data_IF_025511040091
#
_entry.id   IF_025511040091
#
_cell.length_a   1.000
_cell.length_b   1.000
_cell.length_c   1.000
_cell.angle_alpha   90.00
_cell.angle_beta   90.00
_cell.angle_gamma   90.00
#
_symmetry.space_group_name_H-M   'P 1'
#
loop_
_entity.id
_entity.type
_entity.pdbx_description
1 polymer ?
#
# COMPACT_ATOMS: atom_id res chain seq x y z
N UNK A 1 0.15 3.92 19.17
CA UNK A 1 -1.05 4.34 19.21
C UNK A 1 -2.05 3.40 18.01
N UNK A 2 -3.65 3.78 18.42
CA UNK A 2 -4.20 3.09 17.56
C UNK A 2 -4.72 3.58 16.33
N UNK A 3 -4.74 2.99 15.60
CA UNK A 3 -5.08 3.24 13.80
C UNK A 3 -5.90 4.78 13.75
N UNK A 4 -6.09 5.41 13.16
CA UNK A 4 -7.16 6.42 13.27
C UNK A 4 -8.09 5.59 12.05
N UNK A 5 -10.04 6.13 12.89
CA UNK A 5 -11.27 5.75 12.34
C UNK A 5 -11.19 6.01 10.70
N UNK A 6 -10.45 7.39 10.27
CA UNK A 6 -11.00 7.74 8.59
C UNK A 6 -9.25 8.17 8.32
N UNK A 7 -8.72 8.08 7.08
CA UNK A 7 -7.49 8.67 6.40
C UNK A 7 -8.20 9.43 4.94
N UNK A 8 -7.25 10.36 4.45
CA UNK A 8 -7.65 11.13 3.21
C UNK A 8 -6.73 11.01 2.95
N UNK A 9 -6.72 10.57 1.64
CA UNK A 9 -5.90 10.75 0.01
C UNK A 9 -5.94 11.89 -1.32
N UNK A 10 -5.24 12.45 -1.27
CA UNK A 10 -4.87 13.39 -1.94
C UNK A 10 -4.92 12.76 -3.45
N UNK A 11 -5.09 13.05 -4.37
CA UNK A 11 -5.01 12.48 -5.70
C UNK A 11 -5.55 13.58 -6.97
N UNK A 12 -4.92 13.49 -8.14
CA UNK A 12 -5.37 14.14 -8.98
C UNK A 12 -7.08 13.90 -9.46
N UNK A 13 -7.79 14.26 -10.12
CA UNK A 13 -8.70 13.95 -10.65
C UNK A 13 -8.91 13.02 -12.25
N UNK A 14 -7.03 12.54 -12.47
CA UNK A 14 -6.85 11.71 -13.10
C UNK A 14 -7.02 10.51 -12.34
N UNK A 15 -6.52 10.31 -11.37
CA UNK A 15 -5.80 9.53 -10.42
C UNK A 15 -7.18 8.82 -9.57
N UNK A 16 -8.16 10.14 -9.49
CA UNK A 16 -9.74 10.05 -9.31
C UNK A 16 -10.60 8.83 -10.10
N UNK A 17 -10.58 9.21 -11.14
CA UNK A 17 -11.17 8.32 -12.15
C UNK A 17 -10.63 7.02 -12.57
N UNK A 18 -9.26 6.87 -12.44
CA UNK A 18 -9.37 5.43 -12.30
C UNK A 18 -9.69 4.76 -10.85
N UNK A 19 -9.36 5.42 -9.73
CA UNK A 19 -10.24 4.87 -8.47
C UNK A 19 -11.49 4.37 -8.59
N UNK A 20 -12.12 5.21 -9.47
CA UNK A 20 -13.76 4.92 -9.11
C UNK A 20 -14.71 4.38 -10.37
N UNK A 21 -13.57 4.33 -11.52
CA UNK A 21 -13.69 3.46 -12.70
C UNK A 21 -13.44 2.09 -12.46
N UNK A 22 -12.38 1.06 -11.30
CA UNK A 22 -11.62 0.15 -11.11
C UNK A 22 -12.71 0.11 -10.01
N UNK A 23 -12.76 0.52 -9.04
CA UNK A 23 -13.10 0.60 -7.86
C UNK A 23 -11.49 0.15 -6.79
N UNK A 24 -10.85 0.61 -7.03
CA UNK A 24 -9.47 0.06 -6.76
C UNK A 24 -8.41 1.20 -6.27
N UNK A 25 -7.75 1.03 -5.11
CA UNK A 25 -6.94 2.00 -4.96
C UNK A 25 -5.33 1.56 -4.74
N UNK A 26 -4.24 1.82 -5.73
CA UNK A 26 -3.15 1.88 -6.01
C UNK A 26 -1.94 1.48 -5.31
N UNK A 27 -1.45 0.36 -4.90
CA UNK A 27 0.06 0.84 -4.36
C UNK A 27 0.95 0.58 -4.95
N UNK A 28 1.38 1.74 -4.94
CA UNK A 28 3.16 1.74 -5.54
C UNK A 28 4.09 1.20 -5.55
N UNK A 29 5.37 0.85 -5.97
CA UNK A 29 6.42 0.08 -5.36
C UNK A 29 7.26 1.52 -4.86
N UNK A 30 7.73 1.19 -3.90
CA UNK A 30 8.41 1.91 -3.17
C UNK A 30 9.46 2.98 -3.48
N UNK A 31 10.43 2.73 -5.18
CA UNK A 31 11.11 3.21 -5.65
C UNK A 31 10.48 4.45 -6.70
N UNK A 32 8.78 4.08 -6.25
CA UNK A 32 8.06 5.35 -7.43
C UNK A 32 7.15 6.46 -6.55
N UNK A 33 7.48 6.45 -5.28
CA UNK A 33 6.94 7.75 -4.78
C UNK A 33 7.88 8.55 -4.81
N UNK A 34 7.38 9.99 -4.16
CA UNK A 34 7.82 11.03 -4.25
C UNK A 34 9.00 11.35 -3.52
N UNK A 35 9.75 10.72 -2.49
CA UNK A 35 10.90 10.61 -1.80
C UNK A 35 11.85 9.72 -2.26
N UNK A 36 12.61 9.40 -2.97
CA UNK A 36 13.83 8.45 -3.52
C UNK A 36 14.64 8.12 -2.55
N UNK A 37 14.41 8.87 -1.26
CA UNK A 37 15.22 8.44 0.07
C UNK A 37 14.55 6.78 0.65
N UNK A 38 12.97 6.83 0.59
CA UNK A 38 12.66 5.70 1.01
C UNK A 38 13.00 4.11 1.05
N UNK A 39 13.22 4.21 -0.36
CA UNK A 39 13.74 2.67 -0.85
C UNK A 39 15.05 2.16 -0.97
N UNK A 40 15.58 3.43 -0.27
CA UNK A 40 17.51 3.30 0.01
C UNK A 40 18.04 2.43 1.69
N UNK A 41 18.67 1.53 1.55
CA UNK A 41 19.02 0.94 2.26
C UNK A 41 20.74 1.20 2.25
N UNK A 42 21.77 0.80 3.77
CA UNK A 42 22.73 1.11 3.34
C UNK A 42 23.64 -0.03 3.24
N UNK A 43 22.72 -1.12 2.64
CA UNK A 43 23.66 -2.43 2.33
C UNK A 43 22.81 -3.15 1.19
N UNK A 44 21.45 -2.86 0.48
CA UNK A 44 20.55 -3.32 -0.05
C UNK A 44 20.26 -1.72 -1.77
N UNK A 45 20.01 -2.25 -2.77
CA UNK A 45 19.39 -1.31 -3.77
C UNK A 45 18.42 -2.05 -4.46
N UNK A 46 17.60 -3.53 -4.34
CA UNK A 46 16.79 -4.46 -4.87
C UNK A 46 15.52 -4.15 -3.43
N UNK A 47 15.68 -4.37 -2.31
CA UNK A 47 14.67 -4.17 -1.57
C UNK A 47 13.71 -3.11 -1.24
N UNK A 48 14.04 -2.08 -1.53
CA UNK A 48 13.00 -0.99 -1.82
C UNK A 48 12.11 -1.60 -2.63
N UNK A 49 12.18 -2.40 -3.86
CA UNK A 49 11.35 -2.47 -5.17
C UNK A 49 10.57 -3.99 -4.11
N UNK A 50 10.77 -4.49 -3.05
CA UNK A 50 9.43 -5.21 -2.20
C UNK A 50 8.73 -4.99 -1.84
N UNK A 51 8.84 -3.28 -1.92
CA UNK A 51 7.70 -2.61 -1.02
C UNK A 51 6.58 -1.93 -1.76
N UNK A 52 5.77 -2.34 -2.03
CA UNK A 52 4.43 -1.44 -2.39
C UNK A 52 3.55 -0.82 -1.40
N UNK A 53 3.17 0.71 -1.60
CA UNK A 53 2.53 1.29 -0.68
C UNK A 53 1.48 2.22 -1.07
N UNK A 54 0.26 2.30 -0.40
CA UNK A 54 -0.31 3.49 -0.76
C UNK A 54 -0.53 4.91 0.65
N UNK A 55 -0.16 5.96 0.06
CA UNK A 55 0.03 7.38 1.08
C UNK A 55 -0.99 7.57 1.77
N UNK A 56 -1.58 7.90 2.62
CA UNK A 56 -2.92 8.92 2.87
C UNK A 56 -1.97 9.60 4.18
N UNK A 57 -3.39 10.48 4.31
CA UNK A 57 -2.78 11.59 5.78
C UNK A 57 -4.08 11.39 6.79
N UNK A 58 -3.78 11.00 8.36
CA UNK A 58 -4.75 10.92 9.45
C UNK A 58 -4.92 12.65 9.78
N UNK A 59 -4.33 13.46 8.88
CA UNK A 59 -4.93 14.91 9.72
C UNK A 59 -6.58 14.97 8.70
N UNK A 60 -7.12 15.18 9.71
CA UNK A 60 -8.69 16.28 8.98
C UNK A 60 -8.34 17.51 8.44
N UNK A 61 -7.34 18.06 8.79
CA UNK A 61 -7.27 19.62 8.62
C UNK A 61 -6.95 19.50 7.23
N UNK A 62 -6.95 19.95 6.15
CA UNK A 62 -6.20 20.27 4.71
C UNK A 62 -4.80 20.91 4.88
N UNK A 63 -3.84 20.38 3.59
CA UNK A 63 -3.01 21.14 3.78
C UNK A 63 -2.61 21.83 2.39
N UNK A 64 -2.42 22.78 2.09
CA UNK A 64 -2.07 23.92 0.60
C UNK A 64 -0.58 22.90 0.54
N UNK A 65 0.73 22.74 0.91
CA UNK A 65 1.34 21.53 0.44
C UNK A 65 1.06 20.21 -0.22
N UNK A 66 0.15 19.74 0.38
CA UNK A 66 -0.60 18.64 -0.01
C UNK A 66 -1.07 19.01 -1.23
N UNK A 67 -2.12 19.90 -1.39
CA UNK A 67 -2.68 20.29 -2.66
C UNK A 67 -1.79 20.28 -3.90
N UNK A 68 -1.03 21.17 -3.38
CA UNK A 68 -0.08 22.03 -4.71
C UNK A 68 0.74 20.66 -5.34
N UNK A 69 1.07 19.64 -4.43
CA UNK A 69 2.67 18.74 -4.49
C UNK A 69 2.00 17.67 -5.40
N UNK A 70 1.09 17.22 -4.82
CA UNK A 70 0.17 15.76 -4.76
C UNK A 70 -0.66 15.51 -5.38
N UNK A 71 -2.12 16.03 -5.39
CA UNK A 71 -3.40 16.20 -5.77
C UNK A 71 -3.34 17.40 -7.06
N UNK A 72 -2.47 18.25 -6.94
CA UNK A 72 -2.71 19.58 -8.09
C UNK A 72 -3.75 20.51 -7.89
N UNK A 73 -3.15 22.17 -7.58
CA UNK A 73 -4.34 22.58 -6.88
C UNK A 73 -5.11 23.52 -7.56
N UNK A 74 -5.63 22.90 -8.84
CA UNK A 74 -6.61 23.04 -10.06
C UNK A 74 -7.48 21.95 -10.59
N UNK A 75 -6.86 21.12 -9.81
CA UNK A 75 -7.44 19.72 -10.67
C UNK A 75 -7.18 18.54 -9.61
N UNK A 76 -7.15 18.48 -8.23
CA UNK A 76 -6.87 17.89 -7.89
C UNK A 76 -8.61 17.54 -6.44
N UNK A 77 -8.23 16.38 -6.07
CA UNK A 77 -9.59 16.28 -5.02
C UNK A 77 -8.38 15.32 -3.51
N UNK A 78 -9.53 15.55 -2.40
CA UNK A 78 -8.78 14.43 -1.71
C UNK A 78 -10.11 13.60 -1.29
N UNK A 79 -9.62 12.76 -0.68
CA UNK A 79 -10.42 11.45 -0.57
C UNK A 79 -10.59 10.97 1.08
N UNK A 80 -11.59 10.89 1.76
CA UNK A 80 -12.14 10.54 2.48
C UNK A 80 -12.97 9.19 2.62
N UNK A 81 -11.91 8.12 3.12
CA UNK A 81 -12.54 7.13 3.44
C UNK A 81 -12.48 6.41 4.74
N UNK A 82 -12.74 5.15 5.57
CA UNK A 82 -12.44 4.60 6.72
C UNK A 82 -11.28 3.96 6.38
N UNK A 83 -10.50 3.82 7.44
CA UNK A 83 -9.41 2.63 7.46
C UNK A 83 -9.39 1.53 7.07
N UNK A 84 -8.91 0.94 7.07
CA UNK A 84 -8.71 -0.51 6.12
C UNK A 84 -10.32 -0.41 5.26
N UNK A 85 -9.97 0.48 3.83
CA UNK A 85 -11.27 0.27 3.06
C UNK A 85 -11.28 -1.12 2.18
N UNK A 86 -10.24 -1.77 2.37
CA UNK A 86 -10.54 -2.88 1.22
C UNK A 86 -11.56 -3.92 1.78
N UNK A 87 -11.91 -4.70 0.47
CA UNK A 87 -12.46 -6.27 0.09
C UNK A 87 -11.80 -7.02 1.05
N UNK A 88 -12.01 -7.72 2.17
CA UNK A 88 -11.97 -8.96 2.58
C UNK A 88 -12.29 -10.37 2.00
N UNK A 89 -11.41 -11.05 1.83
CA UNK A 89 -11.37 -12.14 1.29
C UNK A 89 -11.71 -13.89 2.39
N UNK A 90 -12.03 -14.27 1.47
CA UNK A 90 -12.61 -15.85 1.93
C UNK A 90 -11.41 -16.81 0.61
N UNK A 91 -10.81 -18.19 1.52
CA UNK A 91 -10.45 -19.12 0.79
C UNK A 91 -11.61 -19.93 0.45
N UNK A 92 -11.18 -20.43 -0.74
CA UNK A 92 -11.99 -21.72 -1.53
C UNK A 92 -11.81 -22.97 -0.58
N UNK A 93 -12.81 -23.68 -0.20
CA UNK A 93 -12.50 -25.58 0.32
C UNK A 93 -11.30 -26.14 -0.76
N UNK A 94 -11.23 -25.86 -1.91
CA UNK A 94 -10.77 -26.60 -2.91
C UNK A 94 -9.06 -25.98 -2.10
N UNK A 95 -8.76 -24.58 -2.23
CA UNK A 95 -7.36 -24.21 -2.50
C UNK A 95 -6.69 -24.42 -0.73
N UNK A 96 -7.60 -24.65 -0.14
CA UNK A 96 -7.34 -25.20 1.41
C UNK A 96 -6.90 -26.36 1.54
N UNK A 97 -7.48 -27.46 0.61
CA UNK A 97 -6.55 -28.49 0.87
C UNK A 97 -5.29 -28.66 0.17
N UNK A 98 -5.40 -27.51 -0.85
CA UNK A 98 -3.46 -26.90 -1.23
C UNK A 98 -2.79 -27.02 -0.21
N UNK A 99 -2.94 -26.46 1.27
CA UNK A 99 -2.27 -26.19 1.78
C UNK A 99 -1.92 -26.80 2.70
N UNK A 100 -0.51 -26.78 3.78
CA UNK A 100 -0.09 -28.12 4.77
C UNK A 100 -1.37 -27.82 5.67
N UNK A 101 -1.05 -29.28 6.25
CA UNK A 101 -2.12 -29.88 7.53
C UNK A 101 -1.83 -28.26 8.95
N UNK A 102 -0.70 -28.41 8.70
CA UNK A 102 -0.18 -27.22 10.05
C UNK A 102 -0.89 -25.84 10.03
N UNK A 103 -0.53 -25.46 8.62
CA UNK A 103 -1.39 -24.09 7.88
C UNK A 103 -2.49 -24.09 8.06
N UNK A 104 -3.58 -25.46 8.09
CA UNK A 104 -4.94 -25.06 8.09
C UNK A 104 -4.91 -25.21 9.15
N UNK A 105 -4.36 -26.18 10.56
CA UNK A 105 -4.76 -26.26 11.75
C UNK A 105 -4.76 -24.95 12.54
N UNK A 106 -3.45 -24.19 12.31
CA UNK A 106 -3.29 -22.41 12.90
C UNK A 106 -4.23 -22.10 12.66
N UNK A 107 -5.39 -21.83 12.33
CA UNK A 107 -6.45 -20.74 11.72
C UNK A 107 -7.81 -20.83 12.55
N UNK A 108 -7.99 -19.82 13.37
CA UNK A 108 -8.44 -19.57 14.56
C UNK A 108 -10.05 -19.56 13.99
N UNK A 109 -11.09 -20.44 14.47
CA UNK A 109 -12.37 -21.11 14.10
C UNK A 109 -12.57 -21.71 12.56
N UNK A 110 -11.81 -22.06 12.04
CA UNK A 110 -11.31 -23.37 11.09
C UNK A 110 -11.90 -22.85 9.66
N UNK A 111 -12.01 -21.26 9.31
CA UNK A 111 -12.41 -20.81 8.59
C UNK A 111 -11.16 -19.61 8.17
N UNK A 112 -10.94 -19.83 6.68
CA UNK A 112 -9.74 -18.64 6.19
C UNK A 112 -11.08 -17.78 5.41
N UNK A 113 -11.42 -17.21 6.01
CA UNK A 113 -12.62 -15.73 5.94
C UNK A 113 -11.61 -14.28 6.37
N UNK A 114 -11.50 -13.57 6.22
CA UNK A 114 -11.58 -12.45 6.35
C UNK A 114 -10.08 -11.75 5.75
N UNK A 115 -9.15 -12.49 4.94
CA UNK A 115 -8.00 -12.26 4.25
C UNK A 115 -8.05 -10.87 3.76
N UNK A 116 -6.71 -10.01 3.77
CA UNK A 116 -6.37 -9.14 3.35
C UNK A 116 -6.14 -8.90 1.96
N UNK A 117 -5.68 -10.50 1.40
CA UNK A 117 -5.39 -10.24 0.40
C UNK A 117 -6.56 -11.20 -0.75
N UNK A 118 -6.14 -11.75 -1.89
CA UNK A 118 -7.38 -12.49 -2.51
C UNK A 118 -6.07 -13.87 -2.49
N UNK A 119 -5.96 -14.96 -1.61
CA UNK A 119 -5.20 -15.87 -1.48
C UNK A 119 -4.43 -16.72 -3.10
N UNK A 120 -6.15 -17.10 -3.64
CA UNK A 120 -5.94 -17.52 -5.12
C UNK A 120 -4.77 -17.10 -6.11
N UNK A 121 -5.12 -15.52 -6.03
CA UNK A 121 -4.62 -14.53 -7.00
C UNK A 121 -3.03 -14.99 -7.24
N UNK A 122 -2.44 -15.38 -6.29
CA UNK A 122 -0.95 -15.63 -6.16
C UNK A 122 -0.55 -16.88 -6.18
N UNK A 123 -1.37 -17.96 -6.56
CA UNK A 123 -1.17 -19.40 -6.47
C UNK A 123 0.19 -19.67 -7.93
N UNK A 124 0.21 -18.89 -8.99
CA UNK A 124 1.02 -18.98 -10.49
C UNK A 124 2.28 -17.74 -10.38
N UNK A 125 1.70 -17.10 -9.00
CA UNK A 125 2.60 -16.31 -8.97
C UNK A 125 4.04 -16.55 -8.52
N UNK A 126 5.36 -16.30 -8.99
CA UNK A 126 6.50 -16.26 -8.07
C UNK A 126 7.04 -15.22 -7.10
N UNK A 127 5.98 -14.67 -6.49
CA UNK A 127 6.33 -13.77 -5.44
C UNK A 127 4.69 -13.89 -4.32
N UNK A 128 4.98 -13.79 -3.33
CA UNK A 128 3.65 -13.48 -2.44
C UNK A 128 3.90 -12.08 -1.22
N UNK A 129 2.68 -11.97 -0.92
CA UNK A 129 3.08 -10.53 -0.21
C UNK A 129 2.67 -11.07 1.41
N UNK A 130 3.81 -10.60 2.41
CA UNK A 130 3.49 -10.60 3.97
C UNK A 130 1.98 -10.75 4.68
N UNK A 131 1.44 -9.47 4.19
CA UNK A 131 0.20 -9.22 4.55
C UNK A 131 -1.17 -10.10 4.09
N UNK A 132 -0.55 -11.06 3.29
CA UNK A 132 -1.85 -12.22 3.01
C UNK A 132 -1.78 -12.85 4.77
N UNK A 133 -0.78 -12.90 5.52
CA UNK A 133 -1.16 -13.83 7.06
C UNK A 133 -2.13 -12.53 7.67
N UNK A 134 -2.85 -12.66 7.94
CA UNK A 134 -3.89 -12.33 8.99
C UNK A 134 -3.18 -11.33 10.44
N UNK A 135 -2.18 -11.96 10.80
CA UNK A 135 -1.45 -11.47 12.20
C UNK A 135 -0.45 -10.26 11.54
N UNK A 136 -0.75 -9.97 9.96
CA UNK A 136 0.69 -8.57 9.90
C UNK A 136 -0.18 -7.74 9.73
N UNK A 137 -0.08 -6.98 10.10
CA UNK A 137 -0.67 -5.17 10.51
C UNK A 137 -0.25 -4.45 9.05
N UNK A 138 -0.91 -4.00 7.80
CA UNK A 138 -0.77 -3.71 6.67
C UNK A 138 -0.78 -1.52 6.83
N UNK A 139 -1.20 -1.27 7.59
CA UNK A 139 -1.44 -0.11 7.89
C UNK A 139 -0.80 0.63 8.96
N UNK A 140 0.53 1.51 8.58
CA UNK A 140 1.59 2.17 9.35
C UNK A 140 1.72 3.72 9.43
N UNK A 141 2.06 4.45 10.90
CA UNK A 141 2.26 5.72 10.50
C UNK A 141 3.46 6.00 10.18
N UNK A 142 4.22 6.93 9.50
CA UNK A 142 5.43 7.15 9.02
C UNK A 142 6.05 8.26 10.21
N UNK A 143 7.45 7.43 10.42
CA UNK A 143 8.08 7.98 11.19
C UNK A 143 9.15 8.84 10.85
N UNK A 144 8.51 10.27 11.21
CA UNK A 144 9.77 11.30 10.81
C UNK A 144 10.89 11.54 11.47
N UNK A 145 12.28 11.49 10.88
CA UNK A 145 13.24 11.65 11.35
C UNK A 145 14.69 12.02 10.75
N UNK A 146 15.50 12.55 11.45
CA UNK A 146 16.76 13.32 10.51
C UNK A 146 18.28 12.34 10.39
N UNK A 147 17.68 11.36 11.96
CA UNK A 147 18.91 9.97 11.77
C UNK A 147 19.02 9.01 10.63
N UNK A 148 20.07 9.61 10.08
CA UNK A 148 20.76 8.67 8.82
C UNK A 148 20.87 7.25 9.20
N UNK A 149 20.51 6.80 10.60
CA UNK A 149 20.62 5.27 10.68
C UNK A 149 19.25 4.91 10.39
N UNK A 150 18.08 5.64 10.51
CA UNK A 150 16.85 5.17 10.54
C UNK A 150 16.27 5.54 8.65
N UNK A 151 17.02 6.34 8.41
CA UNK A 151 16.13 6.73 6.95
C UNK A 151 17.44 6.32 6.03
N UNK A 152 18.65 5.38 6.63
CA UNK A 152 19.15 4.41 5.56
C UNK A 152 19.28 3.44 6.30
N UNK A 153 18.50 2.41 6.29
CA UNK A 153 18.81 1.17 7.78
C UNK A 153 19.66 0.03 7.32
N UNK A 154 20.19 -0.34 7.71
CA UNK A 154 20.98 -2.32 7.40
C UNK A 154 20.25 -2.98 7.66
N UNK A 155 19.71 -3.85 6.49
CA UNK A 155 18.19 -4.73 6.44
C UNK A 155 19.30 -6.17 6.84
N UNK A 156 20.02 -6.63 5.97
CA UNK A 156 20.85 -8.16 5.63
C UNK A 156 21.82 -7.97 6.77
N UNK A 157 20.96 -9.22 7.49
CA UNK A 157 21.72 -10.07 8.74
C UNK A 157 22.06 -11.35 8.33
N UNK A 158 23.32 -12.05 8.77
CA UNK A 158 24.04 -13.37 8.56
C UNK A 158 23.39 -14.17 9.67
N UNK A 159 22.88 -14.98 9.94
CA UNK A 159 22.29 -15.71 10.94
C UNK A 159 23.31 -16.70 10.99
N UNK A 160 23.43 -17.23 12.77
CA UNK A 160 24.85 -17.87 12.96
C UNK A 160 24.71 -19.83 12.23
N UNK A 161 23.73 -20.19 11.20
CA UNK A 161 23.32 -20.73 10.92
C UNK A 161 23.62 -20.94 9.49
N UNK A 162 24.38 -20.31 9.14
CA UNK A 162 24.36 -19.33 7.47
C UNK A 162 23.66 -18.78 6.79
N UNK A 163 22.36 -18.58 7.52
CA UNK A 163 21.10 -18.23 6.57
C UNK A 163 21.23 -16.83 6.16
N UNK A 164 21.27 -15.67 5.06
CA UNK A 164 20.89 -14.68 5.12
C UNK A 164 19.52 -14.15 5.22
N UNK A 165 19.15 -13.25 6.00
CA UNK A 165 17.96 -12.02 6.43
C UNK A 165 18.08 -11.44 6.29
N UNK A 166 16.48 -10.84 5.26
CA UNK A 166 16.20 -9.21 5.28
C UNK A 166 15.46 -8.76 6.00
N UNK A 167 15.53 -8.19 7.25
CA UNK A 167 14.51 -7.24 7.93
C UNK A 167 14.05 -6.02 7.13
N UNK A 168 12.81 -6.44 6.52
CA UNK A 168 12.11 -5.61 5.76
C UNK A 168 11.29 -4.72 6.11
N UNK A 169 11.20 -4.68 7.60
CA UNK A 169 9.66 -4.06 8.39
C UNK A 169 10.46 -2.54 8.84
N UNK A 170 11.65 -2.76 8.61
CA UNK A 170 12.37 -1.06 8.61
C UNK A 170 12.97 -0.54 7.99
N UNK A 171 12.36 -0.77 6.54
CA UNK A 171 12.00 -0.17 5.00
C UNK A 171 10.96 0.42 5.01
N UNK A 172 11.02 1.88 4.81
CA UNK A 172 9.81 2.12 4.15
C UNK A 172 9.01 2.97 5.26
N UNK A 173 9.23 3.15 6.62
CA UNK A 173 8.31 3.38 7.69
C UNK A 173 8.98 5.03 8.02
N UNK A 174 10.17 5.40 7.60
CA UNK A 174 11.05 6.07 7.87
C UNK A 174 10.74 7.44 6.97
N UNK A 175 10.85 8.44 7.55
CA UNK A 175 10.87 9.79 6.28
C UNK A 175 11.32 10.80 6.77
N UNK A 176 12.22 11.77 5.87
CA UNK A 176 13.32 12.84 6.29
C UNK A 176 12.50 13.67 6.98
N UNK A 177 12.36 14.64 8.14
CA UNK A 177 11.63 15.62 8.68
C UNK A 177 11.34 16.85 7.92
N UNK A 178 11.92 16.95 6.96
CA UNK A 178 11.30 17.80 6.12
C UNK A 178 9.95 17.39 5.22
N UNK A 179 9.87 16.37 4.84
CA UNK A 179 8.09 15.28 5.07
C UNK A 179 7.41 15.63 5.77
N UNK A 180 7.70 16.31 6.70
CA UNK A 180 6.32 15.46 8.18
C UNK A 180 5.06 16.38 7.94
N UNK A 181 5.13 17.56 7.05
CA UNK A 181 3.90 18.12 7.21
C UNK A 181 2.85 17.19 5.77
N UNK A 182 3.65 15.89 5.77
CA UNK A 182 2.39 14.48 4.97
C UNK A 182 1.78 14.19 6.07
N UNK A 183 2.10 14.67 7.57
CA UNK A 183 1.12 13.86 8.47
C UNK A 183 0.86 12.42 7.65
N UNK A 184 1.61 11.44 7.28
CA UNK A 184 1.40 10.44 6.63
C UNK A 184 1.05 8.95 7.59
N UNK A 185 -0.23 8.14 6.75
CA UNK A 185 -0.17 6.70 7.20
C UNK A 185 -0.07 6.01 5.86
N UNK A 186 0.49 4.79 5.79
CA UNK A 186 0.64 3.90 4.77
C UNK A 186 0.38 2.82 4.74
N UNK A 187 -0.66 2.30 3.93
CA UNK A 187 -0.75 0.81 3.40
C UNK A 187 0.29 0.26 2.97
N UNK A 188 1.01 -1.08 3.25
CA UNK A 188 2.35 -1.42 3.29
C UNK A 188 1.54 -2.99 2.77
N UNK A 189 2.55 -3.39 1.54
CA UNK A 189 2.70 -4.34 1.16
C UNK A 189 4.21 -4.86 0.87
N UNK A 190 4.61 -5.64 1.65
CA UNK A 190 6.22 -6.40 1.75
C UNK A 190 6.09 -8.00 0.23
N UNK A 191 6.79 -7.49 -0.33
CA UNK A 191 6.51 -8.80 -1.85
C UNK A 191 7.62 -9.62 -1.17
N UNK A 192 7.44 -10.72 -0.98
CA UNK A 192 8.87 -12.17 -0.76
C UNK A 192 8.60 -12.56 -2.05
N UNK A 193 9.91 -12.64 -2.54
CA UNK A 193 10.48 -13.12 -4.18
C UNK A 193 10.05 -15.11 -4.52
N UNK A 194 9.24 -15.26 -3.31
CA UNK A 194 8.92 -16.57 -3.77
C UNK A 194 7.72 -17.19 -3.88
N UNK A 195 6.91 -17.48 -4.77
CA UNK A 195 5.42 -18.17 -5.12
C UNK A 195 5.24 -19.07 -4.02
N UNK A 196 3.63 -18.67 -3.19
CA UNK A 196 2.89 -19.59 -2.61
C UNK A 196 3.44 -21.30 -2.70
N UNK A 197 2.82 -21.35 -4.24
CA UNK A 197 3.32 -22.76 -4.92
C UNK A 197 4.67 -23.77 -4.15
N UNK A 198 5.90 -22.68 -4.49
CA UNK A 198 7.13 -23.04 -3.86
C UNK A 198 7.48 -23.01 -2.63
N UNK A 199 7.01 -22.57 -2.01
CA UNK A 199 7.23 -22.90 -0.56
C UNK A 199 6.37 -23.75 0.06
N UNK A 200 5.12 -24.15 -0.60
CA UNK A 200 4.34 -25.59 0.05
C UNK A 200 5.20 -26.68 -0.64
N UNK A 201 5.78 -26.58 -1.77
CA UNK A 201 6.65 -27.61 -2.48
C UNK A 201 8.23 -28.21 -1.99
N UNK A 202 8.28 -26.98 -0.73
CA UNK A 202 10.08 -26.49 -0.43
C UNK A 202 10.90 -26.39 -1.43
N UNK A 203 10.49 -25.70 -2.49
CA UNK A 203 11.13 -25.59 -3.84
C UNK A 203 12.82 -24.73 -3.38
N UNK A 204 13.81 -25.25 -3.20
CA UNK A 204 15.28 -25.03 -2.99
C UNK A 204 15.82 -23.93 -4.14
N UNK A 205 15.22 -23.78 -5.29
CA UNK A 205 15.51 -22.49 -6.25
C UNK A 205 15.00 -21.72 -6.25
N UNK A 206 13.98 -21.86 -5.46
CA UNK A 206 12.72 -20.61 -5.73
C UNK A 206 13.48 -20.02 -4.20
N UNK A 207 13.77 -20.85 -2.90
CA UNK A 207 15.08 -20.05 -2.08
C UNK A 207 16.36 -19.68 -2.62
N UNK A 208 16.94 -20.03 -3.18
CA UNK A 208 17.97 -19.71 -3.33
C UNK A 208 18.38 -18.13 -4.30
N UNK A 209 16.81 -18.19 -5.51
CA UNK A 209 16.56 -16.94 -6.11
C UNK A 209 16.41 -15.80 -4.94
N UNK A 210 15.40 -16.45 -3.85
CA UNK A 210 15.56 -15.14 -3.25
C UNK A 210 16.61 -14.71 -2.00
N UNK A 211 17.27 -15.46 -2.02
CA UNK A 211 19.01 -15.08 -1.40
C UNK A 211 19.88 -14.26 -2.28
N UNK A 212 19.93 -14.79 -3.79
CA UNK A 212 20.36 -14.03 -4.80
C UNK A 212 19.46 -12.44 -5.15
N UNK A 213 18.29 -12.35 -4.34
CA UNK A 213 17.41 -10.83 -4.73
C UNK A 213 17.82 -9.66 -3.57
N UNK A 214 17.74 -10.94 -2.39
CA UNK A 214 18.55 -10.03 -1.16
C UNK A 214 19.91 -9.73 -1.13
N UNK A 215 20.68 -10.18 -2.09
CA UNK A 215 21.64 -9.75 -1.95
C UNK A 215 22.55 -9.04 -3.29
N UNK A 216 21.50 -8.50 -3.77
CA UNK A 216 21.20 -7.39 -4.77
C UNK A 216 21.83 -8.58 -5.97
N UNK A 217 21.73 -9.77 -6.57
CA UNK A 217 22.56 -10.43 -7.79
C UNK A 217 21.46 -10.75 -8.79
N UNK A 218 20.30 -10.41 -8.64
CA UNK A 218 19.34 -10.65 -9.35
C UNK A 218 18.02 -9.39 -9.04
N UNK A 219 17.42 -8.86 -9.87
CA UNK A 219 15.82 -8.58 -10.19
C UNK A 219 14.59 -9.36 -9.62
N UNK A 220 14.09 -8.46 -8.02
CA UNK A 220 13.05 -9.18 -7.48
C UNK A 220 11.81 -9.39 -8.64
N UNK A 221 12.12 -8.89 -9.25
CA UNK A 221 10.66 -9.16 -10.51
C UNK A 221 9.45 -9.32 -10.13
N UNK A 222 9.38 -8.34 -9.14
CA UNK A 222 8.40 -7.74 -8.32
C UNK A 222 7.37 -6.24 -8.96
N UNK A 223 6.31 -6.29 -9.72
CA UNK A 223 5.65 -5.09 -10.16
C UNK A 223 5.60 -3.61 -9.86
N UNK A 224 6.04 -3.08 -10.68
CA UNK A 224 5.61 -1.44 -10.03
C UNK A 224 4.39 -1.12 -9.42
N UNK A 225 3.21 -1.92 -9.53
CA UNK A 225 2.30 -1.54 -8.49
C UNK A 225 1.07 -3.08 -8.50
N UNK A 226 0.81 -2.76 -7.40
CA UNK A 226 -0.43 -3.22 -7.39
C UNK A 226 -1.65 -3.13 -6.57
N UNK A 227 -2.94 -3.29 -7.47
CA UNK A 227 -4.45 -2.71 -7.27
C UNK A 227 -4.91 -3.72 -6.17
N UNK A 228 -5.81 -2.80 -4.82
CA UNK A 228 -6.41 -3.12 -4.18
C UNK A 228 -7.89 -2.89 -4.11
N UNK A 229 -8.43 -3.67 -4.40
CA UNK A 229 -10.82 -3.46 -4.23
C UNK A 229 -10.48 -3.56 -2.89
N UNK A 230 -11.56 -2.02 -3.29
CA UNK A 230 -12.39 -1.14 -2.50
C UNK A 230 -13.61 -1.87 -2.24
N UNK A 231 -13.60 -2.15 -1.00
CA UNK A 231 -14.94 -2.54 -0.13
C UNK A 231 -16.42 -2.04 -0.65
N UNK A 232 -17.48 -2.42 -0.83
CA UNK A 232 -18.62 -1.88 -1.12
C UNK A 232 -19.20 -0.50 -0.04
N UNK A 233 -18.69 -0.95 1.30
CA UNK A 233 -19.32 -0.10 2.11
C UNK A 233 -18.60 0.86 2.07
N UNK A 234 -17.07 0.97 2.28
CA UNK A 234 -16.27 2.05 2.31
C UNK A 234 -16.53 2.73 1.00
N UNK A 235 -16.56 2.25 0.12
CA UNK A 235 -16.77 2.53 -1.89
C UNK A 235 -18.03 3.78 -1.67
N UNK A 236 -19.39 3.44 -0.67
CA UNK A 236 -20.46 3.80 -0.70
C UNK A 236 -20.40 5.22 0.50
N UNK A 237 -19.55 4.90 1.20
CA UNK A 237 -19.44 6.36 2.25
C UNK A 237 -18.31 7.07 2.14
N UNK A 238 -17.52 6.66 0.69
CA UNK A 238 -16.33 7.88 0.72
C UNK A 238 -17.00 9.35 0.67
N UNK A 239 -16.56 10.28 0.84
CA UNK A 239 -16.11 12.09 0.72
C UNK A 239 -15.07 12.39 -0.01
N UNK A 240 -15.65 13.07 -0.89
CA UNK A 240 -14.71 14.13 -2.61
C UNK A 240 -14.20 15.42 -1.78
N UNK A 241 -13.46 15.94 -0.96
CA UNK A 241 -13.45 17.06 -1.57
C UNK A 241 -12.65 17.66 -2.64
N UNK A 242 -12.74 18.75 -3.50
CA UNK A 242 -12.26 19.86 -4.54
C UNK A 242 -11.34 20.57 -3.90
N UNK A 243 -10.41 20.53 -4.46
CA UNK A 243 -9.35 21.66 -4.83
C UNK A 243 -9.90 22.57 -4.58
N UNK A 244 -9.09 23.57 -3.46
CA UNK A 244 -9.83 25.08 -2.96
C UNK A 244 -8.94 26.30 -4.45
N UNK A 245 -8.37 26.00 -5.31
CA UNK A 245 -8.47 26.58 -7.24
C UNK A 245 -9.19 25.84 -8.04
N UNK A 246 -10.13 25.01 -7.86
CA UNK A 246 -10.51 24.08 -8.67
C UNK A 246 -11.11 24.86 -10.04
N UNK A 247 -10.75 24.59 -11.25
CA UNK A 247 -11.22 25.62 -11.94
C UNK A 247 -13.36 25.31 -12.29
N UNK A 248 -13.80 25.78 -12.73
CA UNK A 248 -15.04 25.66 -13.44
C UNK A 248 -15.39 24.48 -14.43
N UNK A 249 -14.40 24.77 -15.35
CA UNK A 249 -13.89 23.14 -16.13
C UNK A 249 -13.77 22.19 -15.24
N UNK A 250 -12.76 21.73 -14.71
CA UNK A 250 -12.58 20.78 -13.87
C UNK A 250 -13.70 20.31 -12.79
N UNK A 251 -14.20 21.29 -12.23
CA UNK A 251 -15.36 20.99 -11.62
C UNK A 251 -16.64 19.87 -12.29
N UNK A 252 -16.99 20.75 -13.33
CA UNK A 252 -17.90 19.98 -14.56
C UNK A 252 -17.50 18.78 -14.78
N UNK A 253 -16.32 18.65 -14.98
CA UNK A 253 -15.55 17.07 -14.95
C UNK A 253 -15.35 16.37 -13.86
N UNK A 254 -15.38 17.10 -12.57
CA UNK A 254 -15.19 16.25 -11.82
C UNK A 254 -16.76 15.45 -11.28
N UNK A 255 -18.10 16.24 -11.03
CA UNK A 255 -19.40 16.30 -11.30
C UNK A 255 -19.73 15.13 -12.54
N UNK A 256 -19.59 15.40 -13.33
CA UNK A 256 -19.40 13.77 -14.93
C UNK A 256 -18.88 13.12 -14.19
N UNK A 257 -17.58 12.97 -13.68
CA UNK A 257 -17.15 11.66 -13.30
C UNK A 257 -18.05 10.97 -12.22
N UNK A 258 -18.06 12.49 -10.99
CA UNK A 258 -18.89 10.98 -9.98
C UNK A 258 -20.48 10.91 -10.28
N UNK A 259 -21.32 11.25 -10.72
CA UNK A 259 -22.35 11.33 -11.55
C UNK A 259 -22.65 9.51 -12.69
N UNK A 260 -21.21 9.66 -13.28
CA UNK A 260 -21.34 8.08 -13.61
C UNK A 260 -20.50 6.82 -13.43
N UNK A 261 -19.43 7.57 -12.34
CA UNK A 261 -19.04 6.16 -11.72
C UNK A 261 -19.46 5.95 -10.04
N UNK A 262 -19.93 7.05 -9.39
CA UNK A 262 -19.86 7.04 -8.02
C UNK A 262 -21.30 7.47 -7.60
N UNK A 263 -22.82 7.84 -7.78
CA UNK A 263 -24.03 8.13 -8.21
C UNK A 263 -24.02 7.83 -6.33
N UNK A 264 -24.54 9.81 -5.95
CA UNK A 264 -24.79 9.60 -4.65
C UNK A 264 -23.89 10.17 -3.41
N UNK A 265 -22.44 9.45 -4.10
CA UNK A 265 -21.16 10.40 -3.47
C UNK A 265 -21.17 11.92 -3.17
N UNK A 266 -20.65 12.20 -2.00
CA UNK A 266 -20.58 13.24 -1.31
C UNK A 266 -19.67 14.07 -2.12
N UNK A 267 -19.49 15.18 -2.73
CA UNK A 267 -18.65 16.16 -3.18
C UNK A 267 -19.26 17.53 -2.42
N UNK A 268 -17.71 17.92 -1.89
CA UNK A 268 -17.45 19.48 -0.93
C UNK A 268 -16.77 20.10 -1.76
N UNK A 269 -17.19 21.27 -1.56
CA UNK A 269 -15.51 22.45 -1.66
C UNK A 269 -14.78 22.55 -0.42
N UNK A 270 -13.32 22.43 -0.87
CA UNK A 270 -12.05 22.79 0.40
C UNK A 270 -12.53 24.00 0.93
N UNK A 271 -12.39 23.30 2.42
CA UNK A 271 -12.40 24.78 3.82
C UNK A 271 -11.49 25.42 3.48
N UNK A 272 -9.94 25.43 2.84
CA UNK A 272 -9.30 26.54 2.31
C UNK A 272 -9.72 27.51 1.49
N UNK A 273 -9.67 29.09 1.77
CA UNK A 273 -9.78 29.72 0.60
C UNK A 273 -8.37 30.05 0.07
N UNK A 274 -8.27 30.33 -1.48
CA UNK A 274 -6.90 30.80 -2.10
C UNK A 274 -7.12 31.42 -3.05
N UNK A 275 -6.64 33.22 -3.16
CA UNK A 275 -6.70 34.21 -4.38
C UNK A 275 -5.99 33.58 -5.52
#
# INVERSE_FOLDING_TARGET
MEAPAVLYHYASLDTLALILHNRTIRFSRLDKVDDPQEQRSADSQNLGKMKLVSCWTSSDEESIPMWREYAGAECGVRIQMKSHPFKRYSVSTESLSKLSSDAVLNTPGGKFDGLQLPLEDFWDKKYHFKEMARSVEMLHEVQYTNDKSLLFPKLIHNCENGWIEADLNTLGIHKATAWSYQNEWRYVLTAVPVGIASVIKGDVEAVKRATEVILDRCDPEIPSFYDLIISDEAFSSMKIVASPKMTPGNRLILDALVQKCAPGIEVTESAIELS
#
